data_IF_510231091250
#
_entry.id   IF_510231091250
#
_cell.length_a   1.000
_cell.length_b   1.000
_cell.length_c   1.000
_cell.angle_alpha   90.00
_cell.angle_beta   90.00
_cell.angle_gamma   90.00
#
_symmetry.space_group_name_H-M   'P 1'
#
loop_
_entity.id
_entity.type
_entity.pdbx_description
1 polymer ?
#
# COMPACT_ATOMS: atom_id res chain seq x y z
N UNK A 1 6.02 14.28 -5.16
CA UNK A 1 5.46 13.32 -4.79
C UNK A 1 6.55 11.60 -4.76
N UNK A 2 6.38 10.84 -3.98
CA UNK A 2 7.37 10.47 -4.07
C UNK A 2 6.78 8.54 -4.21
N UNK A 3 7.42 7.45 -4.31
CA UNK A 3 6.66 6.43 -4.21
C UNK A 3 7.09 5.17 -3.35
N UNK A 4 6.77 5.44 -2.26
CA UNK A 4 6.92 4.42 -1.18
C UNK A 4 6.82 2.95 -0.68
N UNK A 5 5.73 2.74 -1.47
CA UNK A 5 5.56 1.13 -1.44
C UNK A 5 4.82 0.64 -2.81
N UNK A 6 4.72 -0.73 -3.33
CA UNK A 6 4.76 -1.16 -4.10
C UNK A 6 3.92 -2.62 -4.17
N UNK A 7 3.11 -2.99 -3.74
CA UNK A 7 1.73 -3.93 -3.69
C UNK A 7 1.67 -4.65 -4.57
N UNK A 8 1.99 -6.09 -4.13
CA UNK A 8 1.29 -7.34 -5.30
C UNK A 8 -0.19 -7.09 -5.77
N UNK A 9 -0.91 -7.09 -4.87
CA UNK A 9 -2.67 -7.25 -5.61
C UNK A 9 -3.16 -5.50 -5.06
N UNK A 10 -4.46 -5.34 -5.49
CA UNK A 10 -4.97 -4.60 -5.34
C UNK A 10 -5.20 -4.48 -3.82
N UNK A 11 -5.98 -5.43 -3.16
CA UNK A 11 -6.37 -5.37 -1.74
C UNK A 11 -5.46 -4.89 -0.76
N UNK A 12 -3.67 -5.52 -0.71
CA UNK A 12 -2.79 -4.93 -0.34
C UNK A 12 -2.29 -3.84 -0.75
N UNK A 13 -2.66 -3.36 -1.65
CA UNK A 13 -2.21 -1.19 -1.55
C UNK A 13 -3.36 -0.86 -1.14
N UNK A 14 -4.63 -1.17 -1.00
CA UNK A 14 -5.67 -0.50 0.18
C UNK A 14 -5.51 -0.67 1.82
N UNK A 15 -5.65 -2.05 1.49
CA UNK A 15 -4.51 -2.14 3.14
C UNK A 15 -3.76 -0.99 3.75
N UNK A 16 -2.54 -1.67 2.79
CA UNK A 16 -1.60 -0.35 3.78
C UNK A 16 -1.60 1.13 2.95
N UNK A 17 -2.43 1.60 1.97
CA UNK A 17 -2.75 2.87 2.05
C UNK A 17 -4.07 3.02 3.52
N UNK A 18 -4.75 2.58 3.44
CA UNK A 18 -5.59 2.71 4.81
C UNK A 18 -4.71 2.99 6.11
N UNK A 19 -3.56 1.82 5.89
CA UNK A 19 -2.30 2.27 7.55
C UNK A 19 -2.16 3.80 7.35
N UNK A 20 -1.54 4.17 6.41
CA UNK A 20 -0.82 5.43 5.97
C UNK A 20 -1.76 6.49 6.67
N UNK A 21 -2.94 6.20 6.07
CA UNK A 21 -3.74 7.29 6.06
C UNK A 21 -4.75 7.68 7.91
N UNK A 22 -4.26 6.17 8.23
CA UNK A 22 -4.47 5.97 9.97
C UNK A 22 -3.72 6.79 10.48
N UNK A 23 -2.52 7.02 10.14
CA UNK A 23 -1.37 8.04 10.53
C UNK A 23 -1.34 9.47 10.01
N UNK A 24 -2.39 9.67 9.19
CA UNK A 24 -2.29 11.52 8.87
C UNK A 24 -1.89 11.80 7.30
N UNK A 25 -1.00 10.39 7.06
CA UNK A 25 -0.04 10.35 5.81
C UNK A 25 -1.30 10.74 4.51
N UNK A 26 -1.36 11.29 4.17
CA UNK A 26 -2.22 11.75 2.52
C UNK A 26 -1.41 10.56 1.60
N UNK A 27 -2.07 9.21 1.41
CA UNK A 27 -1.89 8.49 -0.16
C UNK A 27 -2.24 8.34 -0.81
N UNK A 28 -1.79 8.20 -2.60
CA UNK A 28 -2.06 8.06 -3.93
C UNK A 28 -2.27 6.39 -4.15
N UNK A 29 -2.94 6.21 -4.61
CA UNK A 29 -2.78 4.47 -5.27
C UNK A 29 -2.60 4.80 -6.51
N UNK A 30 -1.50 4.78 -7.74
CA UNK A 30 -1.96 4.72 -9.04
C UNK A 30 -1.75 3.23 -9.89
N UNK A 31 -2.05 2.75 -10.59
CA UNK A 31 -2.09 2.42 -11.56
C UNK A 31 -3.51 1.10 -12.11
N UNK A 32 -4.18 1.64 -11.73
CA UNK A 32 -5.55 0.67 -11.25
C UNK A 32 -6.83 1.14 -12.12
N UNK A 33 -6.25 2.17 -13.52
CA UNK A 33 -6.92 2.88 -13.90
C UNK A 33 -7.27 2.15 -15.76
N UNK A 34 -6.57 1.00 -15.64
CA UNK A 34 -6.92 0.55 -17.11
C UNK A 34 -7.90 -0.43 -17.51
N UNK A 35 -8.98 -0.80 -15.98
CA UNK A 35 -9.90 -1.88 -16.29
C UNK A 35 -11.07 -1.60 -17.14
N UNK A 36 -11.47 -0.56 -17.78
CA UNK A 36 -12.10 -0.17 -19.17
C UNK A 36 -12.00 -0.59 -20.37
N UNK A 37 -11.43 -2.40 -20.23
CA UNK A 37 -11.48 -2.75 -21.17
C UNK A 37 -11.57 -4.36 -20.70
N UNK A 38 -12.73 -4.99 -20.80
CA UNK A 38 -12.85 -6.74 -21.00
C UNK A 38 -12.20 -7.39 -20.44
N UNK A 39 -12.48 -8.15 -19.41
CA UNK A 39 -11.51 -9.80 -18.81
C UNK A 39 -11.87 -9.63 -17.76
N UNK A 40 -12.32 -10.35 -17.01
CA UNK A 40 -12.25 -10.97 -15.80
C UNK A 40 -10.47 -11.65 -15.54
N UNK A 41 -10.19 -11.10 -14.27
CA UNK A 41 -8.41 -11.53 -14.55
C UNK A 41 -7.44 -10.68 -15.62
N UNK A 42 -6.92 -9.37 -15.27
CA UNK A 42 -5.77 -8.93 -15.61
C UNK A 42 -5.53 -7.46 -14.86
N UNK A 43 -5.91 -7.44 -13.71
CA UNK A 43 -5.29 -6.46 -12.72
C UNK A 43 -3.64 -7.12 -11.48
N UNK A 44 -3.26 -7.84 -12.59
CA UNK A 44 -1.95 -8.05 -12.02
C UNK A 44 -0.88 -6.85 -12.58
N UNK A 45 -0.36 -5.97 -12.13
CA UNK A 45 -0.03 -4.62 -11.72
C UNK A 45 0.42 -3.70 -11.47
N UNK A 46 1.11 -4.00 -9.99
CA UNK A 46 1.77 -3.47 -9.63
C UNK A 46 1.54 -1.93 -8.67
N UNK A 47 0.55 -1.98 -7.86
CA UNK A 47 -0.22 -0.87 -7.56
C UNK A 47 0.67 -0.31 -6.50
N UNK A 48 0.86 1.07 -6.79
CA UNK A 48 1.67 1.89 -6.44
C UNK A 48 1.71 2.84 -5.43
N UNK A 49 1.83 3.30 -4.19
CA UNK A 49 1.55 4.20 -3.32
C UNK A 49 2.39 5.03 -3.19
N UNK A 50 2.16 6.36 -3.77
CA UNK A 50 2.71 7.44 -3.95
C UNK A 50 1.86 8.52 -3.07
N UNK A 51 2.70 9.48 -2.09
CA UNK A 51 3.02 9.91 -0.46
C UNK A 51 3.57 11.40 -1.47
N UNK A 52 3.25 12.37 -0.46
CA UNK A 52 4.05 14.07 -0.98
C UNK A 52 5.64 13.73 -0.32
N UNK A 53 6.40 14.36 -0.65
CA UNK A 53 7.97 14.45 -0.41
C UNK A 53 7.98 14.39 0.98
N UNK A 54 7.01 15.33 1.85
CA UNK A 54 7.15 15.68 3.37
C UNK A 54 6.83 14.55 4.06
N UNK A 55 6.12 13.87 3.63
CA UNK A 55 5.52 12.48 4.31
C UNK A 55 6.45 11.29 3.83
N UNK A 56 7.36 11.57 3.22
CA UNK A 56 8.23 10.20 2.51
C UNK A 56 8.76 9.50 3.51
N UNK A 57 9.35 10.46 4.65
CA UNK A 57 10.00 9.36 5.21
C UNK A 57 9.16 8.90 6.10
N UNK A 58 8.51 9.60 6.82
CA UNK A 58 7.48 8.91 8.07
C UNK A 58 6.91 7.60 7.52
N UNK A 59 6.13 7.79 5.79
CA UNK A 59 5.33 6.34 5.00
C UNK A 59 6.51 5.04 5.15
N UNK A 60 7.85 5.83 4.83
CA UNK A 60 8.92 4.41 4.22
C UNK A 60 8.99 3.86 5.75
N UNK A 61 8.92 4.47 6.91
CA UNK A 61 8.95 3.67 8.16
C UNK A 61 8.01 3.04 8.51
N UNK A 62 6.84 3.31 8.10
CA UNK A 62 5.53 2.61 8.20
C UNK A 62 5.70 1.39 7.57
N UNK A 63 5.65 1.28 6.46
CA UNK A 63 6.10 0.58 5.34
C UNK A 63 7.20 -0.67 5.80
N UNK A 64 8.10 -0.24 6.20
CA UNK A 64 8.71 -1.02 6.88
C UNK A 64 8.46 -1.90 8.11
N UNK A 65 7.77 -1.05 8.97
CA UNK A 65 7.08 -2.02 10.04
C UNK A 65 6.41 -2.70 9.52
N UNK A 66 5.20 -2.72 8.45
CA UNK A 66 4.43 -3.22 7.70
C UNK A 66 4.95 -4.60 7.50
N UNK A 67 5.90 -4.82 6.18
CA UNK A 67 6.90 -5.45 5.69
C UNK A 67 7.90 -6.11 6.97
N UNK A 68 8.12 -5.48 7.91
CA UNK A 68 8.53 -7.20 9.06
C UNK A 68 7.60 -7.46 9.89
N UNK A 69 6.55 -7.34 9.63
CA UNK A 69 5.20 -8.31 10.49
C UNK A 69 4.88 -8.10 11.58
N UNK A 70 5.41 -6.54 11.63
CA UNK A 70 5.05 -5.58 13.37
C UNK A 70 3.31 -5.83 13.23
N UNK A 71 2.58 -5.92 12.05
CA UNK A 71 1.09 -5.84 12.27
C UNK A 71 0.28 -6.97 11.82
N UNK A 72 0.93 -8.25 11.96
CA UNK A 72 1.11 -9.90 11.98
C UNK A 72 0.46 -9.86 13.30
N UNK A 73 -0.98 -10.40 13.43
CA UNK A 73 -1.14 -11.11 14.83
C UNK A 73 -0.47 -12.11 15.13
N UNK A 74 0.27 -11.96 16.12
CA UNK A 74 0.56 -12.89 17.07
C UNK A 74 0.04 -14.21 16.99
N UNK A 75 -0.04 -15.43 16.56
CA UNK A 75 -0.63 -16.42 16.86
C UNK A 75 -0.03 -16.58 18.34
N UNK A 76 0.06 -16.18 19.22
CA UNK A 76 0.50 -16.87 20.25
C UNK A 76 -0.88 -17.21 21.09
N UNK A 77 -1.70 -18.49 20.41
CA UNK A 77 -2.50 -18.86 20.98
C UNK A 77 -1.64 -20.52 21.54
N UNK A 78 -1.42 -19.95 23.00
CA UNK A 78 -0.85 -20.82 23.87
C UNK A 78 -1.74 -21.77 24.13
#
# INVERSE_FOLDING_TARGET
MQCVFQAENVVEAELVKGLLESEGIDCHSGGFYLQGAVGDLAASGFAKLWVADEDSAKALALVERYDSGEFALSDDAD
#
